data_IF_092908758166
#
_entry.id   IF_092908758166
#
_cell.length_a   1.000
_cell.length_b   1.000
_cell.length_c   1.000
_cell.angle_alpha   90.00
_cell.angle_beta   90.00
_cell.angle_gamma   90.00
#
_symmetry.space_group_name_H-M   'P 1'
#
loop_
_entity.id
_entity.type
_entity.pdbx_description
1 polymer ?
#
# COMPACT_ATOMS: atom_id res chain seq x y z
N UNK A 1 61.34 -2.43 -44.70
CA UNK A 1 59.80 -2.36 -44.60
C UNK A 1 59.38 -2.25 -43.49
N UNK A 2 58.47 -2.14 -42.99
CA UNK A 2 57.76 -1.84 -41.78
C UNK A 2 56.33 -1.83 -41.80
N UNK A 3 56.04 -3.09 -41.15
CA UNK A 3 54.42 -3.35 -41.14
C UNK A 3 53.74 -3.18 -40.15
N UNK A 4 53.05 -1.74 -39.87
CA UNK A 4 52.78 -1.36 -38.90
C UNK A 4 51.04 -2.29 -38.66
N UNK A 5 50.89 -3.34 -38.10
CA UNK A 5 49.25 -3.47 -37.34
C UNK A 5 48.61 -3.12 -36.76
N UNK A 6 46.87 -2.58 -37.52
CA UNK A 6 46.15 -2.18 -36.99
C UNK A 6 45.85 -2.70 -35.68
N UNK A 7 46.04 -1.73 -34.43
CA UNK A 7 45.33 -2.65 -33.23
C UNK A 7 43.79 -2.55 -33.43
N UNK A 8 42.93 -3.44 -33.40
CA UNK A 8 41.85 -2.94 -33.43
C UNK A 8 41.33 -3.28 -31.94
N UNK A 9 40.92 -1.92 -31.26
CA UNK A 9 39.97 -1.75 -30.35
C UNK A 9 38.79 -2.05 -30.23
N UNK A 10 38.50 -3.31 -29.33
CA UNK A 10 37.36 -3.66 -29.04
C UNK A 10 36.20 -3.01 -27.99
N UNK A 11 35.48 -2.03 -28.76
CA UNK A 11 34.74 -1.02 -27.26
C UNK A 11 33.68 -2.00 -27.19
N UNK A 12 33.35 -2.71 -25.87
CA UNK A 12 32.47 -3.58 -25.43
C UNK A 12 31.70 -2.31 -24.77
N UNK A 13 30.53 -2.05 -25.69
CA UNK A 13 29.31 -1.38 -24.97
C UNK A 13 29.22 -2.06 -23.97
N UNK A 14 29.86 -2.23 -22.60
CA UNK A 14 28.74 -2.21 -21.62
C UNK A 14 27.27 -1.61 -21.18
N UNK A 15 25.89 -2.09 -22.01
CA UNK A 15 24.69 -1.45 -22.00
C UNK A 15 24.48 -2.00 -20.79
N UNK A 16 24.25 -0.73 -19.79
CA UNK A 16 23.16 -1.16 -18.22
C UNK A 16 22.22 -2.40 -18.54
N UNK A 17 22.01 -2.88 -18.36
CA UNK A 17 20.15 -4.21 -18.15
C UNK A 17 19.79 -3.20 -17.09
N UNK A 18 18.98 -2.17 -17.40
CA UNK A 18 18.27 -2.06 -16.28
C UNK A 18 17.00 -2.76 -16.32
N UNK A 19 16.86 -3.96 -15.51
CA UNK A 19 16.14 -4.34 -15.32
C UNK A 19 15.62 -4.02 -14.45
N UNK A 20 13.66 -3.55 -14.58
CA UNK A 20 13.36 -3.55 -13.76
C UNK A 20 12.99 -4.44 -12.52
N UNK A 21 14.19 -4.11 -11.49
CA UNK A 21 13.89 -4.89 -10.49
C UNK A 21 12.86 -4.30 -9.92
N UNK A 22 11.61 -5.00 -9.68
CA UNK A 22 10.55 -4.13 -8.68
C UNK A 22 11.23 -3.63 -7.23
N UNK A 23 11.57 -2.51 -6.89
CA UNK A 23 11.93 -2.64 -5.64
C UNK A 23 10.88 -2.33 -4.15
N UNK A 24 11.13 -3.79 -4.36
CA UNK A 24 10.17 -4.47 -2.98
C UNK A 24 10.92 -3.41 -1.77
N UNK A 25 10.47 -2.34 -1.50
CA UNK A 25 11.23 -1.61 -0.67
C UNK A 25 9.80 -0.62 0.35
N UNK A 26 10.23 -0.85 1.60
CA UNK A 26 9.38 0.42 2.60
C UNK A 26 10.02 1.67 2.39
N UNK A 27 9.13 2.79 1.95
CA UNK A 27 9.77 3.86 1.89
C UNK A 27 9.34 4.78 3.56
N UNK A 28 9.92 5.25 4.34
CA UNK A 28 9.98 6.02 5.32
C UNK A 28 9.33 7.70 4.80
N UNK A 29 8.19 7.93 5.93
CA UNK A 29 7.75 9.36 5.46
C UNK A 29 7.99 10.10 6.67
N UNK A 30 8.71 11.15 6.46
CA UNK A 30 8.96 12.54 7.22
C UNK A 30 7.79 13.44 7.51
N UNK A 31 6.38 13.03 7.88
CA UNK A 31 5.10 13.47 7.98
C UNK A 31 4.83 13.89 9.43
N UNK A 32 4.46 14.66 10.06
CA UNK A 32 3.71 15.41 11.45
C UNK A 32 2.26 15.42 11.67
N UNK A 33 2.26 15.69 10.41
CA UNK A 33 0.64 15.84 10.45
C UNK A 33 -0.66 14.79 10.56
N UNK A 34 -1.43 14.21 11.00
CA UNK A 34 -2.37 13.44 10.54
C UNK A 34 -2.79 13.48 8.98
N UNK A 35 -2.99 12.06 8.58
CA UNK A 35 -3.71 11.83 7.11
C UNK A 35 -4.85 12.90 7.05
N UNK A 36 -5.31 13.49 5.91
CA UNK A 36 -6.61 13.57 5.85
C UNK A 36 -7.48 12.74 6.28
N UNK A 37 -9.03 13.26 6.41
CA UNK A 37 -9.94 12.12 6.92
C UNK A 37 -10.57 11.80 5.78
N UNK A 38 -11.13 10.33 5.41
CA UNK A 38 -11.92 10.18 4.52
C UNK A 38 -13.09 9.56 4.97
N UNK A 39 -14.34 10.21 4.82
CA UNK A 39 -15.47 9.12 4.99
C UNK A 39 -16.23 8.75 3.67
N UNK A 40 -16.00 6.71 3.44
CA UNK A 40 -16.56 6.50 2.18
C UNK A 40 -17.51 5.37 2.46
N UNK A 41 -18.39 4.97 2.06
CA UNK A 41 -19.09 3.73 2.21
C UNK A 41 -18.23 2.48 1.38
N UNK A 42 -18.69 1.37 2.70
CA UNK A 42 -17.96 0.02 2.39
C UNK A 42 -18.52 -1.21 1.72
N UNK A 43 -18.31 -2.26 1.26
CA UNK A 43 -18.65 -2.96 0.46
C UNK A 43 -20.68 -3.57 0.85
N UNK A 44 -21.04 -3.25 2.21
CA UNK A 44 -21.93 -3.33 2.57
C UNK A 44 -22.92 -1.97 2.97
N UNK A 45 -22.46 -0.56 2.12
CA UNK A 45 -23.22 0.43 1.91
C UNK A 45 -22.99 1.04 3.60
N UNK A 46 -21.78 0.76 4.35
CA UNK A 46 -22.14 1.24 5.81
C UNK A 46 -21.14 2.21 5.40
N UNK A 47 -21.15 3.43 6.16
CA UNK A 47 -20.44 4.60 6.38
C UNK A 47 -19.05 3.99 6.95
N UNK A 48 -17.79 4.32 6.60
CA UNK A 48 -16.67 4.09 7.84
C UNK A 48 -15.42 5.51 7.56
N UNK A 49 -15.31 6.22 8.43
CA UNK A 49 -14.49 7.18 8.57
C UNK A 49 -12.85 6.75 9.28
N UNK A 50 -11.92 7.53 8.24
CA UNK A 50 -10.31 6.98 9.02
C UNK A 50 -10.41 7.42 10.01
N UNK A 51 -10.45 8.24 11.03
CA UNK A 51 -10.37 8.71 11.71
C UNK A 51 -10.95 8.03 13.02
N UNK A 52 -11.74 7.04 12.78
CA UNK A 52 -12.28 5.91 13.38
C UNK A 52 -11.31 5.02 13.98
N UNK A 53 -10.56 4.48 13.79
CA UNK A 53 -9.06 3.78 13.48
C UNK A 53 -8.09 4.62 14.84
N UNK A 54 -7.64 5.56 14.84
CA UNK A 54 -7.39 6.66 16.05
C UNK A 54 -7.40 5.27 17.11
N UNK A 55 -5.86 5.96 17.60
CA UNK A 55 -5.57 4.60 18.65
C UNK A 55 -5.50 3.36 18.68
N UNK A 56 -5.08 3.05 17.27
CA UNK A 56 -4.49 1.81 16.38
C UNK A 56 -3.43 2.23 15.22
N UNK A 57 -2.33 1.35 15.29
CA UNK A 57 -1.88 1.32 13.86
C UNK A 57 -2.80 1.06 12.62
N UNK A 58 -3.25 1.77 11.21
CA UNK A 58 -3.64 1.48 10.54
C UNK A 58 -2.79 1.31 9.49
N UNK A 59 -3.23 0.03 8.65
CA UNK A 59 -3.07 -0.26 7.15
C UNK A 59 -3.91 -0.31 6.39
N UNK A 60 -3.92 1.27 5.57
CA UNK A 60 -4.49 0.93 4.39
C UNK A 60 -3.99 0.79 3.35
N UNK A 61 -5.11 -0.67 2.22
CA UNK A 61 -4.39 -0.68 1.47
C UNK A 61 -5.07 0.02 0.08
N UNK A 62 -4.41 0.17 -1.21
CA UNK A 62 -4.66 1.06 -1.88
C UNK A 62 -4.83 0.00 -3.31
N UNK A 63 -6.07 -0.59 -3.71
CA UNK A 63 -6.48 -0.38 -4.88
C UNK A 63 -6.69 -0.46 -6.27
N UNK A 64 -6.25 -0.83 -6.82
CA UNK A 64 -7.05 -0.25 -8.78
C UNK A 64 -8.81 -1.13 -8.70
N UNK A 65 -8.17 -1.90 -9.58
CA UNK A 65 -9.82 -3.10 -9.70
C UNK A 65 -8.98 -4.53 -9.69
N UNK A 66 -10.09 -5.19 -10.44
CA UNK A 66 -9.71 -6.45 -11.43
C UNK A 66 -9.19 -6.61 -12.87
N UNK A 67 -8.39 -5.48 -13.01
CA UNK A 67 -7.88 -5.24 -14.39
C UNK A 67 -6.67 -4.82 -13.92
N UNK A 68 -5.94 -5.13 -12.83
CA UNK A 68 -4.75 -4.68 -12.14
C UNK A 68 -4.33 -6.24 -11.54
N UNK A 69 -3.79 -6.91 -13.11
CA UNK A 69 -3.59 -8.35 -12.26
C UNK A 69 -2.29 -8.55 -10.80
N UNK A 70 -1.73 -7.57 -10.34
CA UNK A 70 -0.71 -7.56 -9.28
C UNK A 70 -1.73 -7.59 -8.45
N UNK A 71 -3.06 -6.28 -8.12
CA UNK A 71 -4.12 -6.16 -7.23
C UNK A 71 -4.70 -7.32 -6.69
N UNK A 72 -5.14 -8.29 -7.85
CA UNK A 72 -6.07 -9.78 -8.09
C UNK A 72 -4.83 -10.39 -7.15
N UNK A 73 -3.70 -10.62 -7.54
CA UNK A 73 -2.43 -11.57 -6.61
C UNK A 73 -2.62 -10.61 -4.95
N UNK A 74 -2.17 -9.70 -4.71
CA UNK A 74 -2.71 -8.96 -3.91
C UNK A 74 -3.54 -9.15 -2.80
N UNK A 75 -4.60 -8.93 -2.95
CA UNK A 75 -5.98 -8.99 -2.67
C UNK A 75 -6.54 -10.92 -2.26
N UNK A 76 -5.77 -11.59 -2.67
CA UNK A 76 -5.79 -13.32 -2.65
C UNK A 76 -4.79 -13.52 -1.51
N UNK A 77 -4.09 -12.28 -1.16
CA UNK A 77 -3.50 -13.04 0.10
C UNK A 77 -3.42 -11.71 0.98
N UNK A 78 -4.06 -10.50 1.12
CA UNK A 78 -4.40 -9.75 2.14
C UNK A 78 -4.79 -10.91 3.70
N UNK A 79 -5.38 -11.31 3.62
CA UNK A 79 -6.15 -12.18 4.53
C UNK A 79 -4.91 -13.17 5.39
N UNK A 80 -3.95 -13.31 4.88
CA UNK A 80 -2.70 -14.07 4.98
C UNK A 80 -2.04 -12.81 5.87
N UNK A 81 -1.99 -12.02 5.12
CA UNK A 81 -1.23 -10.69 5.62
C UNK A 81 -2.01 -10.08 7.38
N UNK A 82 -3.05 -10.80 7.18
CA UNK A 82 -3.85 -9.67 8.44
C UNK A 82 -3.48 -10.50 9.47
N UNK A 83 -3.62 -12.46 8.95
CA UNK A 83 -3.30 -12.90 10.18
C UNK A 83 -1.74 -13.15 10.92
N UNK A 84 -0.83 -12.86 10.08
CA UNK A 84 0.28 -12.72 10.10
C UNK A 84 0.81 -11.53 11.73
N UNK A 85 -0.29 -10.23 10.60
CA UNK A 85 -0.41 -8.60 11.99
C UNK A 85 -0.77 -9.19 13.03
N UNK A 86 -2.17 -9.73 13.59
CA UNK A 86 -2.66 -10.73 14.09
C UNK A 86 -2.07 -11.38 15.52
N UNK A 87 -0.54 -11.95 14.93
CA UNK A 87 -0.13 -12.72 15.15
C UNK A 87 1.29 -12.26 15.84
N UNK A 88 1.34 -10.98 15.50
CA UNK A 88 2.30 -10.21 16.47
C UNK A 88 2.05 -9.89 17.99
N UNK A 89 3.07 -9.27 18.71
CA UNK A 89 2.70 -9.27 19.86
C UNK A 89 1.13 -8.94 20.37
N UNK A 90 0.80 -9.38 21.78
CA UNK A 90 -0.70 -9.02 22.27
C UNK A 90 -1.25 -7.17 22.57
N UNK A 91 0.34 -6.55 22.38
CA UNK A 91 0.15 -5.41 22.61
C UNK A 91 0.21 -4.09 21.42
N UNK A 92 -0.35 -5.10 19.95
CA UNK A 92 -0.07 -4.47 18.62
C UNK A 92 -2.02 -4.65 18.42
N UNK A 93 -2.17 -3.43 18.25
CA UNK A 93 -3.78 -3.63 17.53
C UNK A 93 -3.13 -2.75 16.77
N UNK A 94 -3.90 -3.23 15.36
CA UNK A 94 -3.90 -3.07 14.13
C UNK A 94 -5.27 -3.29 13.22
N UNK A 95 -5.59 -1.83 12.58
CA UNK A 95 -6.84 -1.95 12.03
C UNK A 95 -6.54 -1.93 10.53
N UNK A 96 -7.33 -2.35 9.78
CA UNK A 96 -7.12 -2.78 8.22
C UNK A 96 -8.24 -1.96 7.14
N UNK A 97 -7.50 -1.47 6.14
CA UNK A 97 -9.24 -1.05 5.39
C UNK A 97 -8.18 -0.73 3.86
N UNK A 98 -9.63 -1.25 2.81
CA UNK A 98 -9.02 -1.16 1.62
C UNK A 98 -9.59 -0.65 1.24
N UNK A 99 -8.43 0.66 0.11
CA UNK A 99 -9.48 1.59 -0.79
C UNK A 99 -9.04 0.99 -2.04
N UNK A 100 -10.91 0.84 -3.18
CA UNK A 100 -10.87 0.51 -4.11
C UNK A 100 -11.33 1.60 -5.23
N UNK A 101 -10.13 1.31 -6.40
CA UNK A 101 -10.48 2.93 -6.81
C UNK A 101 -11.58 2.79 -7.85
N UNK A 102 -11.39 1.59 -9.28
CA UNK A 102 -12.21 1.88 -9.83
C UNK A 102 -13.06 0.43 -10.04
N UNK A 103 -14.10 0.11 -11.19
CA UNK A 103 -14.82 -0.60 -11.16
C UNK A 103 -13.73 -1.64 -11.79
N UNK A 104 -14.59 -3.20 -12.00
CA UNK A 104 -14.05 -4.34 -12.99
C UNK A 104 -12.86 -4.07 -13.82
N UNK A 105 -13.37 -3.23 -15.19
CA UNK A 105 -12.94 -2.71 -16.21
C UNK A 105 -12.15 -1.62 -16.53
N UNK A 106 -11.79 -0.76 -14.85
CA UNK A 106 -10.95 0.52 -14.98
C UNK A 106 -11.32 1.31 -15.21
N UNK A 107 -12.90 1.28 -16.23
CA UNK A 107 -13.50 2.47 -16.77
C UNK A 107 -14.14 3.62 -15.85
N UNK A 108 -14.73 3.32 -14.85
CA UNK A 108 -15.93 4.16 -14.29
C UNK A 108 -14.90 3.82 -12.56
N UNK A 109 -15.47 5.08 -11.43
CA UNK A 109 -15.75 4.56 -10.40
C UNK A 109 -16.16 3.61 -9.39
N UNK A 110 -15.36 2.70 -8.47
CA UNK A 110 -15.49 1.23 -8.39
C UNK A 110 -17.26 1.74 -7.51
N UNK A 111 -18.35 0.82 -7.70
CA UNK A 111 -19.59 0.96 -7.14
C UNK A 111 -19.98 -0.10 -6.19
N UNK A 112 -20.47 -0.04 -5.05
CA UNK A 112 -20.92 -0.80 -4.08
C UNK A 112 -21.10 -2.30 -4.40
N UNK A 113 -21.52 -2.58 -5.24
CA UNK A 113 -21.38 -3.96 -6.68
C UNK A 113 -20.44 -4.44 -6.87
N UNK A 114 -19.18 -3.31 -7.47
CA UNK A 114 -18.21 -3.71 -7.71
C UNK A 114 -17.20 -3.80 -6.05
N UNK A 115 -16.98 -3.16 -4.94
CA UNK A 115 -16.77 -3.59 -3.58
C UNK A 115 -17.03 -5.13 -2.99
N UNK A 116 -18.63 -4.77 -3.47
CA UNK A 116 -19.20 -6.67 -2.80
C UNK A 116 -18.01 -7.26 -3.48
N UNK A 117 -18.31 -7.60 -4.84
CA UNK A 117 -17.70 -8.44 -6.00
C UNK A 117 -16.06 -8.64 -5.42
N UNK A 118 -15.20 -7.65 -5.01
CA UNK A 118 -14.10 -7.74 -4.80
C UNK A 118 -13.81 -8.20 -3.42
N UNK A 119 -14.50 -8.11 -2.64
CA UNK A 119 -14.33 -8.91 -1.36
C UNK A 119 -14.95 -9.86 -1.18
N UNK A 120 -15.43 -10.50 -2.25
CA UNK A 120 -16.10 -11.67 -2.25
C UNK A 120 -14.76 -12.77 -2.70
N UNK A 121 -14.48 -12.17 -4.12
CA UNK A 121 -13.67 -12.61 -4.58
C UNK A 121 -12.07 -12.92 -3.80
N UNK A 122 -11.84 -11.98 -3.26
CA UNK A 122 -10.77 -11.59 -2.28
C UNK A 122 -10.97 -12.59 -0.83
N UNK A 123 -12.36 -13.15 -0.52
CA UNK A 123 -12.52 -13.70 0.85
C UNK A 123 -12.06 -12.93 1.95
N UNK A 124 -12.03 -11.62 1.65
CA UNK A 124 -11.46 -10.59 2.60
C UNK A 124 -12.56 -10.26 4.17
N UNK A 125 -12.22 -10.07 4.91
CA UNK A 125 -12.84 -9.68 6.35
C UNK A 125 -13.29 -8.17 6.92
N UNK A 126 -12.27 -7.76 6.17
CA UNK A 126 -11.96 -5.87 6.02
C UNK A 126 -13.24 -5.27 5.52
N UNK A 127 -13.15 -3.83 5.73
CA UNK A 127 -13.62 -3.15 5.02
C UNK A 127 -12.86 -2.51 3.69
N UNK A 128 -13.86 -2.85 2.37
CA UNK A 128 -13.44 -2.34 1.53
C UNK A 128 -14.03 -0.67 0.62
N UNK A 129 -13.56 0.04 0.86
CA UNK A 129 -13.92 1.47 0.89
C UNK A 129 -14.38 1.70 -0.68
N UNK A 130 -15.42 2.75 -1.38
CA UNK A 130 -15.61 2.62 -2.47
C UNK A 130 -16.18 4.07 -3.01
N UNK A 131 -16.25 4.06 -4.34
CA UNK A 131 -17.06 5.50 -4.80
C UNK A 131 -16.34 6.97 -4.84
N UNK A 132 -16.67 7.98 -5.47
CA UNK A 132 -15.93 9.26 -5.77
C UNK A 132 -14.97 9.97 -4.69
N UNK A 133 -15.20 10.10 -3.61
CA UNK A 133 -14.15 10.59 -2.34
C UNK A 133 -13.53 9.34 -2.10
N UNK A 134 -13.49 7.80 -2.14
CA UNK A 134 -12.45 7.03 -1.98
C UNK A 134 -11.19 7.42 -3.46
N UNK A 135 -11.95 7.32 -4.38
CA UNK A 135 -11.24 8.00 -5.60
C UNK A 135 -10.21 8.92 -5.29
N UNK A 136 -11.09 9.86 -4.98
CA UNK A 136 -10.19 11.31 -5.02
C UNK A 136 -9.54 11.38 -3.83
N UNK A 137 -9.52 10.77 -2.77
CA UNK A 137 -8.38 10.27 -1.80
C UNK A 137 -7.30 9.57 -2.06
N UNK A 138 -7.13 8.34 -2.89
CA UNK A 138 -6.30 8.13 -3.19
C UNK A 138 -5.47 8.68 -4.25
N UNK A 139 -6.16 9.79 -5.62
CA UNK A 139 -5.83 10.28 -6.36
C UNK A 139 -4.49 11.47 -5.58
N UNK A 140 -5.03 12.26 -4.63
CA UNK A 140 -4.64 12.83 -3.69
C UNK A 140 -3.57 12.93 -2.71
N UNK A 141 -3.69 11.27 -1.87
CA UNK A 141 -2.57 10.88 -1.39
C UNK A 141 -1.79 10.14 -2.14
N UNK A 142 -1.94 9.65 -3.40
CA UNK A 142 -0.88 9.24 -4.37
C UNK A 142 0.23 10.31 -4.62
N UNK A 143 -0.62 11.76 -4.73
CA UNK A 143 0.44 12.99 -5.79
C UNK A 143 1.07 13.49 -4.59
N UNK A 144 0.37 13.54 -2.70
CA UNK A 144 0.82 13.62 -1.84
C UNK A 144 1.97 13.34 -1.45
N UNK A 145 2.29 11.81 -0.98
CA UNK A 145 3.32 11.09 -0.44
C UNK A 145 4.05 10.67 -1.93
N UNK A 146 3.86 10.92 -2.76
CA UNK A 146 4.80 10.34 -4.31
C UNK A 146 4.07 9.00 -4.14
N UNK A 147 3.44 8.06 -4.10
CA UNK A 147 3.57 6.81 -4.10
C UNK A 147 3.25 6.61 -5.83
N UNK A 148 4.20 5.34 -5.92
CA UNK A 148 4.38 5.09 -7.45
C UNK A 148 2.83 4.30 -8.04
N UNK A 149 2.12 3.89 -7.45
CA UNK A 149 0.77 2.72 -8.23
C UNK A 149 0.30 2.09 -7.01
N UNK A 150 0.00 1.43 -8.12
CA UNK A 150 -0.64 -0.06 -7.28
C UNK A 150 -0.56 -1.35 -7.16
N UNK A 151 -0.80 -2.30 -6.57
CA UNK A 151 -1.12 -1.77 -4.79
C UNK A 151 -0.34 -1.13 -4.52
N UNK A 152 -0.61 -0.70 -2.90
CA UNK A 152 0.60 0.32 -2.29
C UNK A 152 -0.21 0.03 -1.13
N UNK A 153 0.75 -0.44 0.11
CA UNK A 153 0.15 0.18 1.89
C UNK A 153 0.65 1.41 2.23
N UNK A 154 -0.41 2.38 2.95
CA UNK A 154 0.33 3.31 3.71
C UNK A 154 0.07 2.98 5.22
N UNK A 155 1.03 3.15 5.82
CA UNK A 155 1.16 2.69 7.29
C UNK A 155 1.10 3.84 8.04
N UNK A 156 0.00 3.87 8.71
CA UNK A 156 -0.43 4.96 9.66
C UNK A 156 -0.13 4.99 11.47
N UNK A 157 -0.05 5.09 12.11
CA UNK A 157 0.46 5.29 13.57
C UNK A 157 -0.91 5.73 14.20
N UNK A 158 -0.66 5.70 15.51
CA UNK A 158 -2.03 5.29 16.54
C UNK A 158 -2.26 6.85 16.73
N UNK A 159 -1.75 8.05 16.55
CA UNK A 159 -2.41 9.72 16.06
C UNK A 159 -2.66 10.20 15.17
N UNK A 160 -2.53 8.79 13.89
CA UNK A 160 -2.73 9.34 12.66
C UNK A 160 -1.95 9.86 11.68
N UNK A 161 -0.66 9.60 11.51
CA UNK A 161 -0.04 10.40 10.95
C UNK A 161 0.93 8.94 10.14
N UNK A 162 1.16 9.31 8.78
CA UNK A 162 1.44 8.35 7.82
C UNK A 162 3.46 8.32 8.58
N UNK A 163 3.15 7.05 8.06
CA UNK A 163 4.70 7.10 8.76
C UNK A 163 5.77 6.30 7.35
N UNK A 164 5.31 5.42 6.97
CA UNK A 164 5.81 4.68 5.38
C UNK A 164 4.42 4.35 4.75
N UNK A 165 5.19 3.90 3.62
CA UNK A 165 4.17 2.85 2.50
C UNK A 165 5.57 2.23 1.54
N UNK A 166 4.33 1.07 1.72
CA UNK A 166 5.23 -0.37 0.91
C UNK A 166 4.45 -0.22 -0.74
N UNK A 167 4.95 -0.94 -1.85
CA UNK A 167 4.47 -0.96 -3.32
C UNK A 167 4.41 -2.57 -3.40
N UNK A 168 3.89 -2.99 -3.99
CA UNK A 168 3.76 -4.00 -4.47
C UNK A 168 3.36 -5.02 -3.59
N UNK A 169 3.17 -6.83 -4.06
CA UNK A 169 3.26 -7.57 -3.39
C UNK A 169 4.04 -7.88 -2.36
N UNK A 170 3.43 -7.83 -1.28
CA UNK A 170 5.16 -7.70 0.12
C UNK A 170 4.83 -7.84 1.71
N UNK A 171 3.86 -8.52 1.67
CA UNK A 171 2.91 -8.95 3.01
C UNK A 171 3.94 -8.58 3.93
N UNK A 172 5.21 -9.43 4.22
CA UNK A 172 5.84 -9.96 5.23
C UNK A 172 6.91 -8.45 5.39
N UNK A 173 7.06 -7.59 4.36
CA UNK A 173 7.49 -6.11 4.47
C UNK A 173 6.71 -5.11 5.26
N UNK A 174 5.18 -5.41 4.74
CA UNK A 174 4.14 -5.11 5.70
C UNK A 174 4.35 -4.85 6.96
N UNK A 175 4.02 -6.60 7.43
CA UNK A 175 3.96 -6.54 8.67
C UNK A 175 5.57 -6.15 9.38
N UNK A 176 6.31 -6.19 9.00
CA UNK A 176 7.46 -5.82 9.80
C UNK A 176 7.93 -4.58 9.79
N UNK A 177 7.14 -3.34 8.74
CA UNK A 177 7.20 -2.12 8.84
C UNK A 177 6.40 -1.78 10.06
N UNK A 178 4.85 -2.33 10.22
CA UNK A 178 3.96 -2.37 10.67
C UNK A 178 3.95 -2.25 12.36
N UNK A 179 5.62 -3.44 12.88
CA UNK A 179 6.04 -3.75 14.24
C UNK A 179 7.22 -2.58 14.38
N UNK A 180 7.98 -2.33 13.17
CA UNK A 180 8.82 -1.16 13.53
C UNK A 180 7.87 0.32 13.92
N UNK A 181 6.58 0.58 13.46
CA UNK A 181 6.37 2.00 13.36
C UNK A 181 5.97 1.67 14.79
N UNK A 182 4.86 0.67 15.12
CA UNK A 182 4.61 0.46 16.15
C UNK A 182 5.47 0.62 17.68
N UNK A 183 6.75 0.08 17.47
CA UNK A 183 7.73 -0.18 18.41
C UNK A 183 8.25 1.38 18.62
N UNK A 184 8.73 2.06 17.54
CA UNK A 184 9.02 3.69 17.63
C UNK A 184 7.66 4.01 18.30
N UNK A 185 6.60 4.52 18.03
CA UNK A 185 5.93 5.01 18.96
C UNK A 185 5.53 5.08 19.93
N UNK A 186 5.84 3.45 20.13
CA UNK A 186 5.89 2.91 22.70
C UNK A 186 7.14 3.74 22.85
N UNK A 187 8.05 3.97 22.07
CA UNK A 187 9.24 3.91 22.47
C UNK A 187 9.45 5.78 22.93
N UNK A 188 8.52 6.79 22.04
CA UNK A 188 8.32 8.17 22.24
C UNK A 188 7.66 8.20 23.33
N UNK A 189 5.95 7.57 23.41
CA UNK A 189 5.77 7.95 24.39
C UNK A 189 6.67 7.55 26.10
N UNK A 190 7.56 6.52 25.68
CA UNK A 190 7.80 6.31 27.29
C UNK A 190 9.38 7.54 27.47
N UNK A 191 9.52 8.47 26.29
CA UNK A 191 10.69 9.56 26.36
C UNK A 191 9.69 10.80 26.75
N UNK A 192 8.34 11.37 26.65
CA UNK A 192 8.01 12.17 27.24
C UNK A 192 6.83 11.82 28.34
#
# INVERSE_FOLDING_TARGET
MRIIAPMMMLLILLSPLSGCVGDDSSEELDTVDPIPDLTAPNQHGENVTLSEFRGTMLVILFNAADWCGICNDEANRTEELLQSMGGLDDRYTVSFVELLRDNAEGTTIASQEDAMNWSEYSNNSHSVLHGQATRDYIEETFDREDIPGFPSYLIVDLDGVARSWVVGINEPIVAEDVQVQYDAYLQDLDQN
#
